data_IF_878875923871
#
_entry.id   IF_878875923871
#
_cell.length_a   1.000
_cell.length_b   1.000
_cell.length_c   1.000
_cell.angle_alpha   90.00
_cell.angle_beta   90.00
_cell.angle_gamma   90.00
#
_symmetry.space_group_name_H-M   'P 1'
#
loop_
_entity.id
_entity.type
_entity.pdbx_description
1 polymer ?
#
# COMPACT_ATOMS: atom_id res chain seq x y z
N UNK A 1 18.65 22.13 -3.42
CA UNK A 1 18.32 20.73 -2.73
C UNK A 1 17.25 20.39 -1.77
N UNK A 2 16.41 19.20 -2.16
CA UNK A 2 15.25 19.16 -0.93
C UNK A 2 16.32 18.26 -0.08
N UNK A 3 15.37 18.40 1.35
CA UNK A 3 16.62 17.59 2.44
C UNK A 3 15.79 16.26 2.27
N UNK A 4 16.31 15.26 3.38
CA UNK A 4 15.53 13.99 3.64
C UNK A 4 14.14 13.79 3.92
N UNK A 5 13.63 14.86 4.57
CA UNK A 5 12.47 14.55 5.08
C UNK A 5 11.38 15.36 4.18
N UNK A 6 11.66 16.08 2.86
CA UNK A 6 11.12 16.53 2.00
C UNK A 6 10.79 15.10 1.42
N UNK A 7 12.34 14.76 1.09
CA UNK A 7 12.12 13.69 -0.39
C UNK A 7 11.47 12.53 0.36
N UNK A 8 11.34 12.09 1.58
CA UNK A 8 10.88 10.97 2.19
C UNK A 8 9.16 11.66 2.01
N UNK A 9 8.76 12.29 2.45
CA UNK A 9 7.38 12.33 2.24
C UNK A 9 6.62 12.69 0.64
N UNK A 10 7.74 12.94 -0.04
CA UNK A 10 7.43 13.10 -1.64
C UNK A 10 7.63 11.64 -2.12
N UNK A 11 7.96 10.56 -1.64
CA UNK A 11 8.25 9.37 -2.32
C UNK A 11 6.76 8.60 -1.33
N UNK A 12 6.59 9.13 -0.05
CA UNK A 12 5.21 8.14 0.86
C UNK A 12 3.94 8.79 -0.29
N UNK A 13 3.64 9.89 -1.03
CA UNK A 13 2.63 10.46 -1.96
C UNK A 13 2.70 9.78 -2.48
N UNK A 14 3.85 9.57 -3.28
CA UNK A 14 3.87 8.44 -4.46
C UNK A 14 3.24 7.37 -4.72
N UNK A 15 4.00 6.59 -3.28
CA UNK A 15 3.74 5.26 -3.00
C UNK A 15 2.14 5.32 -2.67
N UNK A 16 1.57 5.69 -1.70
CA UNK A 16 0.24 6.28 -1.83
C UNK A 16 -1.39 6.32 -3.05
N UNK A 17 -0.39 6.99 -3.70
CA UNK A 17 -1.50 7.99 -5.56
C UNK A 17 -1.10 6.27 -6.43
N UNK A 18 -0.52 5.65 -6.20
CA UNK A 18 0.06 4.24 -6.47
C UNK A 18 -1.13 3.33 -6.01
N UNK A 19 -1.07 2.98 -4.98
CA UNK A 19 -1.75 2.20 -4.44
C UNK A 19 -3.22 2.83 -3.98
N UNK A 20 -3.32 3.93 -3.92
CA UNK A 20 -4.97 4.49 -4.50
C UNK A 20 -5.66 3.88 -6.09
N UNK A 21 -4.67 4.03 -6.98
CA UNK A 21 -4.99 3.66 -8.70
C UNK A 21 -5.60 1.95 -8.48
N UNK A 22 -4.87 1.34 -7.43
CA UNK A 22 -5.00 -0.12 -7.60
C UNK A 22 -6.05 -0.48 -6.84
N UNK A 23 -6.03 0.21 -5.71
CA UNK A 23 -7.77 0.19 -5.19
C UNK A 23 -9.30 0.74 -5.40
N UNK A 24 -8.83 1.40 -7.29
CA UNK A 24 -9.74 1.99 -7.45
C UNK A 24 -10.50 1.36 -8.85
N UNK A 25 -9.36 0.51 -9.38
CA UNK A 25 -9.00 -0.54 -10.34
C UNK A 25 -9.94 -1.52 -9.64
N UNK A 26 -9.46 -2.15 -8.86
CA UNK A 26 -9.89 -3.23 -8.16
C UNK A 26 -11.38 -3.16 -7.22
N UNK A 27 -11.53 -2.27 -7.22
CA UNK A 27 -13.24 -1.51 -7.06
C UNK A 27 -14.61 -1.30 -8.01
N UNK A 28 -13.62 -0.63 -8.95
CA UNK A 28 -14.59 -1.11 -10.14
C UNK A 28 -14.73 -1.97 -10.47
N UNK A 29 -13.80 -3.07 -10.19
CA UNK A 29 -14.19 -5.07 -10.84
C UNK A 29 -14.88 -5.58 -9.87
N UNK A 30 -14.97 -4.78 -8.47
CA UNK A 30 -16.10 -5.29 -7.71
C UNK A 30 -15.40 -6.05 -6.80
N UNK A 31 -14.41 -5.81 -6.77
CA UNK A 31 -13.07 -6.87 -5.72
C UNK A 31 -13.36 -5.50 -4.52
N UNK A 32 -13.00 -6.41 -3.19
CA UNK A 32 -12.68 -5.32 -1.81
C UNK A 32 -11.24 -5.64 -1.11
N UNK A 33 -10.18 -6.07 -1.66
CA UNK A 33 -9.02 -6.16 -1.56
C UNK A 33 -7.95 -6.48 -2.34
N UNK A 34 -6.86 -5.66 -2.40
CA UNK A 34 -6.23 -5.37 -3.18
C UNK A 34 -4.64 -6.43 -2.71
N UNK A 35 -3.99 -7.13 -3.31
CA UNK A 35 -2.24 -7.76 -2.34
C UNK A 35 -1.25 -7.06 -3.60
N UNK A 36 -0.52 -6.80 -2.48
CA UNK A 36 0.87 -6.37 -3.09
C UNK A 36 2.08 -7.14 -3.48
N UNK A 37 1.58 -8.52 -3.78
CA UNK A 37 2.17 -9.63 -3.90
C UNK A 37 2.73 -9.72 -5.31
N UNK A 38 4.66 -9.37 -5.31
CA UNK A 38 4.96 -8.82 -7.29
C UNK A 38 5.27 -7.74 -7.19
N UNK A 39 4.47 -6.51 -6.26
CA UNK A 39 4.69 -5.04 -6.59
C UNK A 39 5.64 -4.10 -5.86
N UNK A 40 6.90 -5.09 -5.16
CA UNK A 40 7.85 -4.48 -4.58
C UNK A 40 7.62 -3.46 -3.89
N UNK A 41 6.28 -3.69 -2.97
CA UNK A 41 5.77 -2.40 -2.24
C UNK A 41 5.83 -2.74 -0.79
N UNK A 42 6.18 -1.88 0.00
CA UNK A 42 6.28 -2.32 1.30
C UNK A 42 5.91 -1.67 2.08
N UNK A 43 4.65 -2.05 2.70
CA UNK A 43 4.26 -0.90 3.84
C UNK A 43 4.95 -0.56 5.07
N UNK A 44 5.46 0.48 5.54
CA UNK A 44 6.02 0.77 6.98
C UNK A 44 4.79 0.93 7.83
N UNK A 45 5.32 0.38 9.15
CA UNK A 45 3.99 0.94 10.37
C UNK A 45 3.53 2.22 10.04
N UNK A 46 3.75 3.61 9.93
CA UNK A 46 3.20 4.76 9.63
C UNK A 46 2.40 4.75 8.43
N UNK A 47 2.66 4.15 7.13
CA UNK A 47 1.76 3.47 6.36
C UNK A 47 0.93 3.04 6.76
N UNK A 48 0.55 2.03 7.65
CA UNK A 48 -0.04 0.90 7.67
C UNK A 48 -1.16 1.64 8.96
N UNK A 49 -0.69 2.65 8.96
CA UNK A 49 -1.64 3.16 10.76
C UNK A 49 -2.13 4.30 9.83
N UNK A 50 -1.38 4.71 9.05
CA UNK A 50 -2.63 6.10 7.82
C UNK A 50 -3.60 5.30 7.15
N UNK A 51 -3.38 4.41 7.09
CA UNK A 51 -4.21 3.39 5.92
C UNK A 51 -5.80 2.63 6.98
N UNK A 52 -5.07 2.82 7.76
CA UNK A 52 -5.85 2.25 9.37
C UNK A 52 -7.02 3.26 9.71
N UNK A 53 -6.09 4.17 9.79
CA UNK A 53 -6.71 5.46 10.23
C UNK A 53 -7.95 6.39 9.08
N UNK A 54 -8.13 5.98 7.45
CA UNK A 54 -9.05 6.09 6.30
C UNK A 54 -9.88 4.73 6.39
N UNK A 55 -9.75 3.70 7.15
CA UNK A 55 -10.74 2.84 7.29
C UNK A 55 -10.44 1.95 6.83
N UNK A 56 -9.49 1.33 5.66
CA UNK A 56 -8.44 0.28 5.82
C UNK A 56 -8.42 -0.99 6.20
N UNK A 57 -8.27 -1.86 6.16
CA UNK A 57 -7.62 -3.31 7.09
C UNK A 57 -6.43 -3.51 6.18
N UNK A 58 -5.10 -3.52 7.11
CA UNK A 58 -4.09 -4.30 5.98
C UNK A 58 -3.91 -5.61 6.91
N UNK A 59 -3.46 -6.63 6.32
CA UNK A 59 -2.82 -8.01 6.78
C UNK A 59 -1.75 -8.57 6.23
N UNK A 60 -1.41 -9.14 6.62
CA UNK A 60 0.04 -9.39 5.74
C UNK A 60 0.07 -11.00 5.60
N UNK A 61 0.08 -11.27 3.76
CA UNK A 61 0.39 -12.72 3.40
C UNK A 61 1.94 -13.43 2.84
N UNK A 62 1.91 -14.63 2.88
CA UNK A 62 3.08 -15.20 2.76
C UNK A 62 2.97 -15.84 1.06
N UNK A 63 4.11 -16.13 -0.03
CA UNK A 63 3.90 -16.58 -0.29
C UNK A 63 5.62 -17.43 -0.28
N UNK A 64 5.56 -18.85 -1.43
CA UNK A 64 6.71 -19.08 -1.21
C UNK A 64 7.63 -18.77 -2.28
N UNK A 65 6.85 -17.92 -3.57
CA UNK A 65 7.86 -17.32 -4.42
C UNK A 65 8.26 -15.93 -3.95
N UNK A 66 7.10 -15.46 -3.58
CA UNK A 66 7.21 -13.37 -3.16
C UNK A 66 7.73 -13.72 -2.08
N UNK A 67 7.76 -14.17 -1.22
CA UNK A 67 7.66 -14.12 0.35
C UNK A 67 6.67 -13.35 1.12
N UNK A 68 6.83 -12.46 2.15
CA UNK A 68 6.12 -11.70 2.60
C UNK A 68 5.68 -10.72 2.37
N UNK A 69 3.92 -10.59 1.74
CA UNK A 69 3.47 -8.87 1.17
C UNK A 69 2.28 -8.73 1.64
N UNK A 70 1.68 -7.58 1.23
CA UNK A 70 0.59 -6.77 2.17
C UNK A 70 -0.48 -7.03 1.78
N UNK A 71 -2.07 -7.28 1.94
CA UNK A 71 -3.00 -6.82 1.85
C UNK A 71 -3.94 -5.78 2.42
N UNK A 72 -4.20 -4.98 0.98
CA UNK A 72 -5.66 -3.99 2.06
C UNK A 72 -6.77 -4.52 1.53
N UNK A 73 -7.33 -4.17 2.28
CA UNK A 73 -8.92 -4.31 2.04
C UNK A 73 -9.74 -3.21 2.71
N UNK A 74 -10.87 -2.69 2.04
CA UNK A 74 -11.69 -2.17 2.81
C UNK A 74 -13.53 -2.54 2.56
#
# INVERSE_FOLDING_TARGET
>A
MINAEAAKSISIKCKFTYIESLIKNAANKGSRCISLMGENIYLSEDEIKELTELGYKVRQGQSGKYGAFDIISW
#
